data_IF_240285528484
#
_entry.id   IF_240285528484
#
_cell.length_a   1.000
_cell.length_b   1.000
_cell.length_c   1.000
_cell.angle_alpha   90.00
_cell.angle_beta   90.00
_cell.angle_gamma   90.00
#
_symmetry.space_group_name_H-M   'P 1'
#
loop_
_entity.id
_entity.type
_entity.pdbx_description
1 polymer ?
#
# COMPACT_ATOMS: atom_id res chain seq x y z
N UNK A 1 -13.14 12.68 -5.21
CA UNK A 1 -14.21 11.61 -5.74
C UNK A 1 -13.84 10.26 -5.54
N UNK A 2 -14.59 10.02 -4.23
CA UNK A 2 -14.83 8.64 -4.29
C UNK A 2 -14.77 7.73 -5.04
N UNK A 3 -13.90 6.69 -5.17
CA UNK A 3 -13.84 5.81 -5.89
C UNK A 3 -14.97 4.66 -5.17
N UNK A 4 -15.84 3.99 -5.90
CA UNK A 4 -16.65 2.37 -4.89
C UNK A 4 -15.95 1.77 -4.80
N UNK A 5 -16.44 0.75 -3.97
CA UNK A 5 -16.15 -0.64 -3.54
C UNK A 5 -15.53 -1.48 -5.11
N UNK A 6 -16.37 -1.45 -5.79
CA UNK A 6 -16.69 -1.80 -7.15
C UNK A 6 -15.76 -1.67 -8.20
N UNK A 7 -15.37 -0.07 -7.91
CA UNK A 7 -14.28 0.76 -9.18
C UNK A 7 -12.93 0.42 -8.65
N UNK A 8 -12.40 -0.64 -9.13
CA UNK A 8 -11.02 -1.13 -9.05
C UNK A 8 -10.07 0.24 -9.35
N UNK A 9 -10.83 1.29 -9.66
CA UNK A 9 -9.66 3.05 -10.47
C UNK A 9 -8.68 3.20 -8.90
N UNK A 10 -8.92 2.81 -7.58
CA UNK A 10 -8.22 3.20 -6.38
C UNK A 10 -6.90 2.24 -6.85
N UNK A 11 -7.30 1.33 -7.25
CA UNK A 11 -5.44 0.46 -7.30
C UNK A 11 -4.71 1.05 -8.33
N UNK A 12 -5.14 1.81 -9.33
CA UNK A 12 -4.17 2.32 -10.18
C UNK A 12 -3.87 3.81 -9.48
N UNK A 13 -4.47 4.34 -9.34
CA UNK A 13 -4.41 5.78 -8.16
C UNK A 13 -3.36 5.49 -6.95
N UNK A 14 -3.51 4.39 -6.12
CA UNK A 14 -2.36 3.60 -5.50
C UNK A 14 -1.40 3.86 -5.74
N UNK A 15 -1.06 2.84 -7.26
CA UNK A 15 0.19 3.24 -7.81
C UNK A 15 1.16 4.14 -8.34
N UNK A 16 -0.20 5.00 -9.40
CA UNK A 16 0.50 6.68 -9.03
C UNK A 16 1.04 7.19 -8.24
N UNK A 17 0.36 7.26 -7.12
CA UNK A 17 0.39 8.17 -5.66
C UNK A 17 1.96 7.70 -5.24
N UNK A 18 2.18 6.13 -5.25
CA UNK A 18 3.14 5.25 -4.82
C UNK A 18 4.61 6.14 -5.51
N UNK A 19 4.49 5.58 -7.10
CA UNK A 19 5.26 6.49 -8.41
C UNK A 19 5.69 7.54 -7.83
N UNK A 20 4.80 8.75 -7.53
CA UNK A 20 4.60 10.32 -7.14
C UNK A 20 5.74 10.19 -6.15
N UNK A 21 5.40 9.87 -5.11
CA UNK A 21 5.95 9.80 -3.51
C UNK A 21 7.45 9.26 -4.33
N UNK A 22 7.52 8.21 -5.24
CA UNK A 22 8.95 7.63 -5.06
C UNK A 22 9.73 8.82 -5.64
N UNK A 23 9.41 9.44 -6.74
CA UNK A 23 10.03 10.65 -7.50
C UNK A 23 10.23 12.20 -7.07
N UNK A 24 9.13 12.41 -5.62
CA UNK A 24 9.14 13.59 -5.30
C UNK A 24 9.70 13.46 -3.95
N UNK A 25 9.67 12.32 -3.27
CA UNK A 25 9.55 12.42 -1.43
C UNK A 25 11.22 12.44 -0.83
N UNK A 26 11.80 12.63 0.21
CA UNK A 26 12.69 11.94 0.22
C UNK A 26 12.88 10.40 0.92
N UNK A 27 14.37 9.99 1.39
CA UNK A 27 14.02 8.70 1.89
C UNK A 27 13.22 8.08 3.38
N UNK A 28 12.66 6.57 2.79
CA UNK A 28 11.66 6.20 3.54
C UNK A 28 11.02 5.22 2.52
N UNK A 29 10.16 4.08 3.23
CA UNK A 29 9.43 3.11 2.49
C UNK A 29 8.19 3.39 2.34
N UNK A 30 7.79 2.67 1.54
CA UNK A 30 5.89 3.14 1.10
C UNK A 30 5.67 1.81 1.28
N UNK A 31 4.25 2.04 2.15
CA UNK A 31 3.49 0.91 2.14
C UNK A 31 1.90 1.03 1.80
N UNK A 32 1.53 0.53 0.54
CA UNK A 32 0.10 0.59 -0.04
C UNK A 32 -0.75 -0.67 1.03
N UNK A 33 -2.15 -0.27 1.49
CA UNK A 33 -2.87 -0.78 1.67
C UNK A 33 -4.34 -1.40 0.57
N UNK A 34 -4.38 -2.58 0.23
CA UNK A 34 -5.25 -2.64 -0.66
C UNK A 34 -6.42 -3.67 -0.25
N UNK A 35 -6.87 -4.90 -0.85
CA UNK A 35 -8.04 -5.91 -0.07
C UNK A 35 -7.32 -6.96 -0.31
N UNK A 36 -6.77 -7.37 -1.33
CA UNK A 36 -6.63 -8.53 -1.56
C UNK A 36 -5.90 -9.60 -2.79
N UNK A 37 -5.06 -10.61 -2.67
CA UNK A 37 -3.83 -11.03 -3.17
C UNK A 37 -3.89 -10.46 -4.95
N UNK A 38 -5.38 -10.41 -5.30
CA UNK A 38 -5.48 -10.38 -7.29
C UNK A 38 -4.45 -8.89 -7.23
N UNK A 39 -5.48 -7.91 -6.18
CA UNK A 39 -5.19 -6.48 -6.18
C UNK A 39 -3.70 -6.09 -6.33
N UNK A 40 -3.48 -6.51 -5.05
CA UNK A 40 -1.78 -6.56 -4.56
C UNK A 40 -0.94 -7.45 -5.79
N UNK A 41 -1.25 -8.77 -6.25
CA UNK A 41 -0.02 -8.51 -7.55
C UNK A 41 -0.33 -8.09 -8.85
N UNK A 42 -1.55 -7.73 -9.01
CA UNK A 42 -1.59 -6.20 -10.24
C UNK A 42 -0.77 -5.28 -9.96
N UNK A 43 -0.78 -4.42 -8.88
CA UNK A 43 -0.49 -3.42 -8.23
C UNK A 43 1.60 -3.21 -7.88
N UNK A 44 1.71 -4.77 -7.64
CA UNK A 44 3.04 -4.90 -7.94
C UNK A 44 4.01 -5.00 -9.13
N UNK A 45 2.89 -5.63 -10.30
CA UNK A 45 3.60 -5.84 -11.22
C UNK A 45 3.24 -4.59 -11.90
N UNK A 46 2.22 -3.62 -11.90
CA UNK A 46 2.15 -2.21 -12.06
C UNK A 46 3.61 -1.50 -12.04
N UNK A 47 3.82 -1.61 -10.68
CA UNK A 47 4.92 -0.64 -9.87
C UNK A 47 6.55 -1.16 -10.47
N UNK A 48 6.51 -2.70 -10.43
CA UNK A 48 7.99 -2.81 -11.38
C UNK A 48 7.77 -2.88 -12.72
N UNK A 49 6.93 -2.61 -13.39
CA UNK A 49 7.21 -1.27 -14.68
C UNK A 49 7.49 -0.41 -14.65
N UNK A 50 6.65 0.56 -13.82
CA UNK A 50 7.03 1.83 -13.69
C UNK A 50 8.65 2.22 -13.33
N UNK A 51 8.86 1.33 -11.88
CA UNK A 51 10.60 1.04 -11.86
C UNK A 51 11.32 0.79 -13.23
N UNK A 52 11.15 -0.09 -13.75
CA UNK A 52 12.08 -0.40 -14.72
C UNK A 52 12.32 0.58 -15.75
N UNK A 53 11.12 1.42 -16.04
CA UNK A 53 11.28 2.71 -16.82
C UNK A 53 11.57 3.96 -15.89
N UNK A 54 11.68 3.39 -15.10
CA UNK A 54 12.13 5.13 -14.44
C UNK A 54 14.18 4.78 -14.21
N UNK A 55 14.44 3.57 -14.14
CA UNK A 55 15.70 2.74 -14.10
C UNK A 55 16.23 3.39 -15.52
N UNK A 56 15.55 3.16 -16.63
CA UNK A 56 15.92 3.99 -18.16
C UNK A 56 16.20 5.09 -18.22
N UNK A 57 15.68 6.00 -17.76
CA UNK A 57 15.42 7.20 -17.87
C UNK A 57 16.74 8.08 -16.72
N UNK A 58 17.57 7.73 -16.02
CA UNK A 58 18.18 7.90 -15.25
C UNK A 58 19.85 8.30 -15.92
N UNK A 59 19.80 9.75 -16.24
CA UNK A 59 20.91 10.10 -16.36
C UNK A 59 22.44 10.22 -15.55
N UNK A 60 23.23 10.11 -16.16
CA UNK A 60 24.31 9.08 -14.76
C UNK A 60 25.01 10.22 -14.31
N UNK A 61 24.34 10.00 -12.69
CA UNK A 61 25.04 11.21 -11.79
C UNK A 61 23.39 11.10 -10.26
N UNK A 62 22.22 11.09 -10.96
CA UNK A 62 21.37 11.35 -10.21
C UNK A 62 20.40 10.42 -10.27
N UNK A 63 21.26 9.26 -9.56
CA UNK A 63 20.62 7.87 -8.58
C UNK A 63 19.68 8.37 -7.67
N UNK A 64 18.49 8.39 -7.47
CA UNK A 64 17.68 8.20 -6.27
C UNK A 64 17.92 6.82 -5.91
N UNK A 65 17.16 6.20 -4.85
CA UNK A 65 17.19 4.78 -4.24
C UNK A 65 16.69 4.22 -5.46
N UNK A 66 16.57 2.66 -5.81
CA UNK A 66 16.13 1.46 -6.48
C UNK A 66 14.55 1.29 -5.79
N UNK A 67 13.47 1.08 -6.42
CA UNK A 67 12.54 0.50 -6.28
C UNK A 67 12.35 -0.58 -5.55
N UNK A 68 12.63 -1.46 -5.02
CA UNK A 68 11.80 -2.42 -4.53
C UNK A 68 10.45 -2.77 -4.37
N UNK A 69 9.53 -3.85 -4.79
CA UNK A 69 8.52 -4.27 -4.22
C UNK A 69 8.12 -5.27 -4.23
N UNK A 70 7.46 -5.30 -2.89
CA UNK A 70 7.18 -6.37 -1.76
C UNK A 70 5.67 -6.95 -1.77
N UNK A 71 5.06 -7.95 -2.10
CA UNK A 71 3.75 -8.31 -2.04
C UNK A 71 3.99 -8.68 -0.28
N UNK A 72 2.96 -8.39 0.41
CA UNK A 72 2.53 -8.54 1.82
C UNK A 72 0.83 -9.32 2.00
N UNK A 73 0.56 -10.48 2.41
CA UNK A 73 -0.82 -11.07 2.29
C UNK A 73 -0.91 -12.21 2.91
N UNK A 74 -2.12 -12.95 3.62
CA UNK A 74 -2.15 -13.71 4.97
C UNK A 74 -1.84 -15.27 3.79
N UNK A 75 -1.86 -15.38 2.83
CA UNK A 75 -1.87 -16.82 1.64
C UNK A 75 -0.35 -16.42 1.14
N UNK A 76 0.78 -15.48 1.44
CA UNK A 76 1.55 -15.23 0.75
C UNK A 76 3.24 -16.27 1.77
N UNK A 77 4.07 -17.64 0.78
CA UNK A 77 5.16 -18.16 1.64
C UNK A 77 6.15 -17.37 2.38
N UNK A 78 5.98 -17.71 3.49
CA UNK A 78 7.03 -17.31 4.43
C UNK A 78 8.18 -16.60 3.94
N UNK A 79 8.84 -17.45 3.29
CA UNK A 79 10.01 -16.49 2.38
C UNK A 79 9.78 -15.37 1.72
N UNK A 80 8.76 -15.25 1.18
CA UNK A 80 8.25 -14.10 0.64
C UNK A 80 8.10 -13.43 1.23
N UNK A 81 7.37 -13.60 2.16
CA UNK A 81 7.28 -12.34 3.49
C UNK A 81 8.23 -11.88 4.41
N UNK A 82 9.21 -13.05 4.89
CA UNK A 82 10.50 -12.46 5.16
C UNK A 82 11.25 -10.91 4.45
N UNK A 83 10.97 -10.94 3.49
CA UNK A 83 11.92 -10.17 2.52
C UNK A 83 11.20 -8.62 3.10
N UNK A 84 10.19 -9.07 3.03
CA UNK A 84 9.74 -7.66 3.99
C UNK A 84 10.12 -6.67 4.82
N UNK A 85 10.74 -7.98 5.97
CA UNK A 85 11.22 -7.57 7.31
C UNK A 85 13.03 -7.00 7.02
N UNK A 86 13.27 -7.70 5.62
CA UNK A 86 14.85 -7.50 5.67
C UNK A 86 15.64 -6.43 5.64
N UNK A 87 16.24 -6.14 6.41
CA UNK A 87 17.25 -4.72 6.73
C UNK A 87 17.63 -4.31 5.52
N UNK A 88 17.33 -2.92 4.81
CA UNK A 88 18.25 -2.26 3.64
C UNK A 88 18.27 -1.15 3.91
N UNK A 89 19.45 -0.95 3.63
CA UNK A 89 19.90 0.64 3.08
C UNK A 89 18.93 1.84 2.61
N UNK A 90 18.15 2.38 3.08
CA UNK A 90 16.74 3.34 2.64
C UNK A 90 17.65 4.27 1.98
N UNK A 91 18.85 4.82 1.76
CA UNK A 91 19.57 5.64 0.94
C UNK A 91 19.14 4.93 -0.41
N UNK A 92 19.58 3.66 -0.79
CA UNK A 92 20.15 3.19 -2.16
C UNK A 92 19.01 2.36 -2.31
N UNK A 93 17.97 2.00 -1.49
CA UNK A 93 16.45 1.34 -1.92
C UNK A 93 15.47 1.42 -1.22
N UNK A 94 14.50 1.93 -2.00
CA UNK A 94 12.78 2.23 -1.48
C UNK A 94 12.24 1.22 -1.30
N UNK A 95 11.75 0.21 -0.43
CA UNK A 95 11.01 -1.20 -0.45
C UNK A 95 9.34 0.08 -0.45
N UNK A 96 8.42 -0.84 -1.34
CA UNK A 96 7.28 -0.34 -1.86
C UNK A 96 6.24 -1.86 -1.25
N UNK A 97 5.99 -1.68 0.02
CA UNK A 97 5.07 -3.02 0.27
C UNK A 97 4.03 -2.63 0.25
N UNK A 98 2.97 -3.67 -0.78
CA UNK A 98 1.89 -3.87 -1.01
C UNK A 98 1.03 -5.04 -0.25
N UNK A 99 0.03 -4.38 0.87
CA UNK A 99 0.04 -5.20 1.47
C UNK A 99 -1.87 -5.10 1.50
N UNK A 100 -2.41 -6.23 2.15
CA UNK A 100 -3.79 -6.33 3.26
C UNK A 100 -3.31 -5.78 4.67
N UNK A 101 -4.96 -5.70 4.98
CA UNK A 101 -4.92 -4.97 6.14
C UNK A 101 -4.09 -5.98 7.57
N UNK A 102 -3.54 -6.93 7.40
CA UNK A 102 -2.44 -7.45 8.01
C UNK A 102 -1.62 -7.04 8.29
N UNK A 103 -0.90 -5.80 7.78
CA UNK A 103 -0.11 -4.83 8.01
C UNK A 103 -0.37 -3.70 9.16
N UNK A 104 -2.01 -3.38 9.21
CA UNK A 104 -2.38 -2.22 9.69
C UNK A 104 -2.71 -2.71 11.63
N UNK A 105 -2.28 -3.66 11.89
CA UNK A 105 -1.88 -3.88 13.27
C UNK A 105 -1.26 -5.16 13.45
N UNK A 106 -1.23 -6.14 12.52
CA UNK A 106 -0.44 -7.78 13.13
C UNK A 106 1.13 -7.32 12.92
N UNK A 107 1.36 -6.92 12.16
CA UNK A 107 2.79 -6.90 11.46
C UNK A 107 3.36 -5.57 11.46
N UNK A 108 4.34 -5.21 11.79
CA UNK A 108 5.14 -3.69 11.73
C UNK A 108 6.65 -3.85 10.11
N UNK A 109 5.87 -3.26 9.37
CA UNK A 109 7.12 -2.84 8.33
C UNK A 109 8.24 -2.04 8.78
N UNK A 110 9.81 -2.27 9.18
CA UNK A 110 10.15 -1.31 9.37
C UNK A 110 10.27 -0.16 8.24
N UNK A 111 10.81 1.19 8.84
CA UNK A 111 11.18 2.23 8.10
C UNK A 111 10.07 2.61 6.49
N UNK A 112 8.97 2.59 7.40
CA UNK A 112 8.15 3.31 6.69
C UNK A 112 7.96 4.59 7.15
N UNK A 113 8.05 5.90 5.64
CA UNK A 113 7.91 7.26 6.38
C UNK A 113 6.14 6.80 5.39
N UNK A 114 6.18 6.56 4.29
CA UNK A 114 4.82 7.24 3.28
C UNK A 114 3.70 5.97 3.41
N UNK A 115 2.77 6.03 3.68
CA UNK A 115 1.68 5.33 3.73
C UNK A 115 0.45 5.29 2.31
N UNK A 116 0.10 4.70 1.51
CA UNK A 116 -0.94 4.93 0.67
C UNK A 116 -2.16 4.32 1.26
N UNK A 117 -3.37 4.78 1.22
CA UNK A 117 -4.39 4.55 1.94
C UNK A 117 -5.91 4.80 0.79
N UNK A 118 -6.47 3.66 0.24
CA UNK A 118 -7.48 3.77 -0.41
C UNK A 118 -8.58 3.88 0.58
N UNK A 119 -8.45 3.34 1.23
CA UNK A 119 -9.67 3.62 2.43
C UNK A 119 -10.70 2.29 2.26
N UNK A 120 -10.18 1.46 2.10
CA UNK A 120 -11.52 -0.02 1.68
C UNK A 120 -10.37 -1.22 2.17
N UNK A 121 -11.48 -2.45 2.79
CA UNK A 121 -10.93 -3.80 3.24
C UNK A 121 -11.98 -4.85 2.66
N UNK A 122 -11.55 -6.26 2.81
CA UNK A 122 -12.07 -7.54 2.22
C UNK A 122 -12.76 -7.57 3.55
N UNK A 123 -13.89 -7.72 3.71
CA UNK A 123 -14.25 -8.85 4.93
C UNK A 123 -15.27 -9.76 4.69
N UNK A 124 -15.68 -10.46 5.45
CA UNK A 124 -16.21 -11.72 5.51
C UNK A 124 -18.21 -10.91 5.82
N UNK A 125 -18.91 -10.96 4.32
CA UNK A 125 -19.79 -10.45 4.30
C UNK A 125 -20.79 -11.93 4.50
N UNK A 126 -22.37 -11.93 4.54
CA UNK A 126 -22.99 -13.20 4.84
C UNK A 126 -24.11 -12.40 3.56
N UNK A 127 -24.43 -12.96 2.83
CA UNK A 127 -25.94 -12.68 2.25
C UNK A 127 -27.33 -13.44 2.29
N UNK A 128 -28.09 -13.31 3.19
CA UNK A 128 -29.19 -13.63 3.76
C UNK A 128 -30.20 -14.68 2.81
N UNK A 129 -30.00 -13.98 1.31
CA UNK A 129 -31.20 -14.55 0.33
C UNK A 129 -30.58 -15.36 -0.14
N UNK A 130 -29.13 -16.01 -0.43
CA UNK A 130 -28.22 -17.03 -0.82
C UNK A 130 -28.18 -17.95 0.19
N UNK A 131 -28.11 -17.57 1.96
CA UNK A 131 -27.13 -18.20 2.82
C UNK A 131 -25.56 -18.46 2.90
N UNK A 132 -24.95 -17.77 1.71
CA UNK A 132 -23.67 -17.77 1.70
C UNK A 132 -22.83 -17.07 1.84
N UNK A 133 -21.53 -17.04 2.88
CA UNK A 133 -20.94 -16.58 3.17
C UNK A 133 -19.70 -15.20 2.17
N UNK A 134 -19.43 -14.47 1.91
CA UNK A 134 -19.55 -14.12 0.65
C UNK A 134 -17.86 -12.78 1.61
N UNK A 135 -16.84 -12.70 0.62
CA UNK A 135 -15.65 -12.08 0.86
C UNK A 135 -16.17 -10.27 -0.18
N UNK A 136 -16.58 -9.63 0.52
CA UNK A 136 -16.87 -7.89 0.15
C UNK A 136 -16.06 -6.95 0.32
N UNK A 137 -15.50 -6.08 -0.40
CA UNK A 137 -14.68 -4.93 -0.28
C UNK A 137 -15.90 -4.04 0.48
N UNK A 138 -14.88 -3.30 1.56
CA UNK A 138 -16.26 -2.14 2.34
C UNK A 138 -15.15 -1.27 2.58
N UNK A 139 -15.92 -0.09 2.78
CA UNK A 139 -14.97 1.04 3.57
C UNK A 139 -14.42 0.78 4.84
N UNK A 140 -13.38 0.96 5.17
CA UNK A 140 -12.27 0.85 6.11
C UNK A 140 -13.28 1.99 7.84
N UNK A 141 -13.38 1.52 8.99
CA UNK A 141 -13.76 2.17 9.78
C UNK A 141 -12.38 3.25 10.03
N UNK A 142 -12.80 4.57 11.00
CA UNK A 142 -12.09 5.94 11.21
C UNK A 142 -11.23 5.11 11.96
N UNK A 143 -11.04 4.31 12.84
CA UNK A 143 -10.37 3.76 13.64
C UNK A 143 -8.61 2.79 12.84
N UNK A 144 -9.42 2.16 11.87
CA UNK A 144 -8.47 1.44 10.96
C UNK A 144 -7.94 2.29 9.63
N UNK A 145 -8.34 3.75 9.44
CA UNK A 145 -7.81 4.65 9.07
C UNK A 145 -6.94 5.37 9.67
N UNK A 146 -6.93 5.27 11.12
CA UNK A 146 -5.61 6.30 12.12
C UNK A 146 -4.83 5.20 12.35
N UNK A 147 -5.04 3.93 12.23
CA UNK A 147 -4.03 2.81 12.36
C UNK A 147 -3.28 2.37 11.52
N UNK A 148 -3.72 2.76 10.19
CA UNK A 148 -2.69 2.80 9.03
C UNK A 148 -2.23 3.57 8.51
N UNK A 149 -2.64 5.13 9.28
CA UNK A 149 -1.43 6.14 8.56
C UNK A 149 -0.58 6.07 9.87
N UNK A 150 -0.58 5.87 11.25
CA UNK A 150 0.20 5.28 12.21
C UNK A 150 1.24 4.28 12.13
N UNK A 151 1.23 4.24 10.67
CA UNK A 151 2.62 3.01 10.26
C UNK A 151 3.53 3.81 9.92
N UNK A 152 3.17 4.74 9.04
CA UNK A 152 4.38 5.93 8.88
C UNK A 152 4.21 6.99 9.82
N UNK A 153 4.43 6.59 10.62
CA UNK A 153 5.05 7.71 11.95
C UNK A 153 5.59 6.66 13.23
N UNK A 154 6.27 5.77 12.84
CA UNK A 154 6.26 4.86 14.64
C UNK A 154 8.35 5.64 14.74
N UNK A 155 9.13 5.70 13.82
CA UNK A 155 10.38 6.35 13.80
C UNK A 155 10.72 7.49 13.81
N UNK A 156 9.63 8.06 12.99
CA UNK A 156 10.26 9.59 12.62
C UNK A 156 8.87 10.15 11.88
N UNK A 157 8.66 11.76 11.72
CA UNK A 157 7.72 11.90 11.23
C UNK A 157 7.45 11.21 9.53
N UNK A 158 5.85 10.92 9.34
CA UNK A 158 5.34 10.36 7.95
C UNK A 158 4.32 10.88 7.38
N UNK A 159 3.98 10.16 6.35
CA UNK A 159 2.95 11.33 5.58
C UNK A 159 1.92 9.99 5.52
N UNK A 160 0.35 10.20 5.35
CA UNK A 160 -0.58 8.97 4.87
C UNK A 160 -0.93 10.19 3.70
N UNK A 161 -1.54 9.11 2.47
CA UNK A 161 -2.22 9.81 1.32
C UNK A 161 -3.27 9.12 1.48
N UNK A 162 -4.38 9.64 2.23
CA UNK A 162 -5.77 9.01 1.79
C UNK A 162 -5.80 9.37 0.35
N UNK A 163 -6.45 8.16 -0.77
CA UNK A 163 -7.39 8.49 -1.68
C UNK A 163 -8.71 8.66 -1.32
N UNK A 164 -9.21 9.28 -0.07
CA UNK A 164 -10.59 9.86 -0.26
C UNK A 164 -10.56 11.03 0.36
N UNK A 165 -12.02 11.90 0.55
CA UNK A 165 -11.96 13.03 0.68
C UNK A 165 -11.84 13.36 2.11
N UNK A 166 -11.57 14.39 2.72
CA UNK A 166 -11.68 14.65 4.33
C UNK A 166 -13.13 14.62 4.64
N UNK A 167 -14.06 14.45 4.13
CA UNK A 167 -15.80 14.27 4.67
C UNK A 167 -16.00 12.94 3.97
N UNK A 168 -14.97 12.25 3.55
CA UNK A 168 -15.75 10.42 3.62
C UNK A 168 -14.74 10.26 4.96
N UNK A 169 -13.51 10.84 5.12
CA UNK A 169 -13.24 10.58 6.93
C UNK A 169 -13.98 10.92 7.89
N UNK A 170 -14.13 12.07 7.75
CA UNK A 170 -14.87 12.39 9.06
C UNK A 170 -16.46 11.60 8.96
N UNK A 171 -16.69 11.33 7.68
CA UNK A 171 -18.17 10.43 7.86
C UNK A 171 -18.01 8.63 8.45
N UNK A 172 -16.86 8.32 8.76
CA UNK A 172 -16.45 6.94 8.88
C UNK A 172 -16.89 6.36 10.44
#
# INVERSE_FOLDING_TARGET
TRFGPADKRYVSAAVDVAVQIHKSQNEGHILIFLTGQDEIENACQALRREAAKLEDTIVVGERGPAMLVLPLYGALPQEAADRVFDAVDASQIRKVVVATNIAETSLTVPGVKYVVDPGYVKQKGYDPERAVASLVVVPISKIAAEQRAGRAGRTEAGQCYRLYSKACFDAM
#
